data_IF_356073357014
#
_entry.id   IF_356073357014
#
_cell.length_a   1.000
_cell.length_b   1.000
_cell.length_c   1.000
_cell.angle_alpha   90.00
_cell.angle_beta   90.00
_cell.angle_gamma   90.00
#
_symmetry.space_group_name_H-M   'P 1'
#
loop_
_entity.id
_entity.type
_entity.pdbx_description
1 polymer ?
#
# COMPACT_ATOMS: atom_id res chain seq x y z
N UNK A 1 9.45 -1.90 18.82
CA UNK A 1 8.90 -3.42 18.26
C UNK A 1 7.65 -3.92 18.34
N UNK A 2 7.01 -3.56 19.87
CA UNK A 2 6.08 -4.41 20.53
C UNK A 2 4.80 -3.58 20.13
N UNK A 3 5.13 -2.60 19.92
CA UNK A 3 3.69 -1.47 19.44
C UNK A 3 2.75 -1.88 18.53
N UNK A 4 3.42 -2.36 17.52
CA UNK A 4 2.80 -2.43 15.67
C UNK A 4 2.33 -3.75 15.99
N UNK A 5 2.22 -4.73 16.65
CA UNK A 5 2.18 -6.37 16.83
C UNK A 5 0.63 -6.24 17.33
N UNK A 6 0.42 -5.59 18.87
CA UNK A 6 -0.74 -5.16 19.13
C UNK A 6 -2.13 -4.76 19.31
N UNK A 7 -1.52 -4.20 17.73
CA UNK A 7 -2.30 -2.92 16.29
C UNK A 7 -3.55 -4.58 16.28
N UNK A 8 -2.75 -5.40 15.35
CA UNK A 8 -3.75 -6.50 15.26
C UNK A 8 -4.09 -7.69 15.30
N UNK A 9 -3.34 -7.81 16.66
CA UNK A 9 -3.64 -8.98 18.00
C UNK A 9 -5.28 -9.21 18.08
N UNK A 10 -5.97 -7.91 18.08
CA UNK A 10 -7.12 -7.99 18.60
C UNK A 10 -8.28 -8.50 17.46
N UNK A 11 -7.52 -8.18 16.19
CA UNK A 11 -8.63 -8.52 14.70
C UNK A 11 -8.57 -10.73 15.64
N UNK A 12 -7.63 -10.87 15.16
CA UNK A 12 -7.25 -12.21 15.58
C UNK A 12 -7.84 -13.18 16.42
N UNK A 13 -7.80 -12.10 17.76
CA UNK A 13 -8.96 -12.83 18.95
C UNK A 13 -10.05 -12.65 18.75
N UNK A 14 -10.73 -11.12 18.60
CA UNK A 14 -11.89 -11.24 18.08
C UNK A 14 -12.75 -11.92 17.00
N UNK A 15 -12.27 -12.39 16.10
CA UNK A 15 -12.13 -13.79 15.07
C UNK A 15 -12.28 -14.99 15.70
N UNK A 16 -11.15 -15.49 16.52
CA UNK A 16 -11.76 -16.64 17.15
C UNK A 16 -13.03 -16.83 17.80
N UNK A 17 -13.35 -15.45 19.01
CA UNK A 17 -14.49 -15.42 19.61
C UNK A 17 -15.63 -15.81 18.70
N UNK A 18 -15.71 -15.06 17.70
CA UNK A 18 -16.98 -15.22 16.73
C UNK A 18 -16.95 -16.28 16.20
N UNK A 19 -16.08 -17.14 16.12
CA UNK A 19 -16.09 -18.38 15.05
C UNK A 19 -15.38 -18.19 13.66
N UNK A 20 -14.75 -17.04 13.48
CA UNK A 20 -14.02 -17.28 12.35
C UNK A 20 -12.62 -18.30 12.25
N UNK A 21 -12.55 -19.26 11.16
CA UNK A 21 -11.69 -20.73 11.61
C UNK A 21 -10.04 -19.68 11.40
N UNK A 22 -10.00 -18.93 10.06
CA UNK A 22 -9.14 -18.50 9.63
C UNK A 22 -9.08 -17.50 9.51
N UNK A 23 -8.03 -16.43 9.54
CA UNK A 23 -7.79 -14.64 9.18
C UNK A 23 -6.93 -14.56 9.03
N UNK A 24 -6.63 -13.70 7.19
CA UNK A 24 -5.85 -13.14 6.85
C UNK A 24 -5.85 -11.38 7.07
N UNK A 25 -4.74 -10.87 7.34
CA UNK A 25 -5.60 -9.38 7.21
C UNK A 25 -3.83 -8.87 6.37
N UNK A 26 -3.99 -8.24 5.47
CA UNK A 26 -3.16 -7.39 4.66
C UNK A 26 -3.35 -5.74 4.92
N UNK A 27 -2.36 -5.25 5.74
CA UNK A 27 -2.29 -3.62 5.76
C UNK A 27 -1.22 -2.87 4.97
N UNK A 28 -1.63 -1.91 4.34
CA UNK A 28 -0.75 -1.05 3.70
C UNK A 28 -0.96 0.22 4.11
N UNK A 29 0.61 1.38 4.08
CA UNK A 29 0.21 2.30 4.04
C UNK A 29 0.90 3.12 2.90
N UNK A 30 0.87 3.80 2.10
CA UNK A 30 0.72 4.35 0.64
C UNK A 30 0.96 5.79 0.93
N UNK A 31 2.22 6.12 0.93
CA UNK A 31 2.94 7.81 0.31
C UNK A 31 2.99 7.88 -0.86
N UNK A 32 2.64 8.73 -1.28
CA UNK A 32 2.72 9.47 -2.78
C UNK A 32 2.85 11.05 -2.79
N UNK A 33 4.09 11.20 -3.51
CA UNK A 33 4.25 12.70 -4.32
C UNK A 33 3.92 13.00 -5.49
N UNK A 34 3.31 13.68 -6.35
CA UNK A 34 3.55 13.73 -7.51
C UNK A 34 3.58 15.65 -7.93
N UNK A 35 3.93 15.62 -9.41
CA UNK A 35 3.83 17.34 -9.57
C UNK A 35 4.15 17.14 -11.50
N UNK A 36 3.11 18.39 -11.94
CA UNK A 36 3.73 18.39 -13.21
C UNK A 36 4.27 19.77 -13.39
N UNK A 37 5.36 19.73 -14.38
CA UNK A 37 6.25 20.70 -14.43
C UNK A 37 5.88 20.79 -15.97
N UNK A 38 5.64 22.34 -16.76
CA UNK A 38 5.19 23.07 -17.85
C UNK A 38 5.91 24.17 -17.87
N UNK A 39 6.21 24.70 -18.70
CA UNK A 39 7.25 25.83 -19.34
C UNK A 39 7.55 26.61 -18.42
N UNK A 40 8.79 26.43 -17.71
CA UNK A 40 9.81 26.17 -16.75
C UNK A 40 9.08 26.30 -14.75
N UNK A 41 7.64 26.21 -14.97
CA UNK A 41 6.88 26.18 -13.74
C UNK A 41 6.53 24.91 -13.48
N UNK A 42 6.40 24.94 -11.80
CA UNK A 42 5.22 23.41 -11.34
C UNK A 42 3.85 23.95 -11.23
N UNK A 43 2.95 23.35 -12.51
CA UNK A 43 1.42 23.93 -12.84
C UNK A 43 1.07 23.25 -11.67
N UNK A 44 1.08 21.52 -11.29
CA UNK A 44 0.29 20.94 -10.40
C UNK A 44 1.44 20.29 -9.36
N UNK A 45 0.96 20.08 -8.14
CA UNK A 45 1.47 19.05 -6.86
C UNK A 45 0.25 18.49 -6.20
N UNK A 46 1.00 17.50 -5.82
CA UNK A 46 -0.20 16.68 -4.76
C UNK A 46 0.82 15.40 -4.07
N UNK A 47 0.48 15.56 -2.55
CA UNK A 47 0.75 14.62 -2.09
C UNK A 47 -0.56 13.59 -1.07
N UNK A 48 -0.60 12.68 -1.28
CA UNK A 48 -1.19 11.82 -0.65
C UNK A 48 -0.60 10.55 1.07
N UNK A 49 -1.49 10.38 1.45
CA UNK A 49 -0.99 9.49 2.24
C UNK A 49 -2.49 8.37 2.71
N UNK A 50 -2.23 7.44 2.45
CA UNK A 50 -3.52 6.52 2.79
C UNK A 50 -2.83 4.87 3.09
N UNK A 51 -4.17 4.47 4.43
CA UNK A 51 -3.82 3.17 4.55
C UNK A 51 -4.79 2.56 4.23
N UNK A 52 -4.94 0.93 4.38
CA UNK A 52 -5.78 0.39 3.94
C UNK A 52 -5.56 -1.12 4.81
N UNK A 53 -6.97 -1.69 5.34
CA UNK A 53 -6.50 -3.11 5.71
C UNK A 53 -7.86 -3.32 4.82
N UNK A 54 -7.17 -4.99 4.48
CA UNK A 54 -8.37 -5.60 3.57
C UNK A 54 -8.37 -7.16 4.66
N UNK A 55 -8.85 -7.36 4.72
CA UNK A 55 -8.86 -9.24 5.42
C UNK A 55 -9.95 -10.22 5.29
N UNK A 56 -9.76 -11.21 4.98
CA UNK A 56 -10.42 -12.16 4.98
C UNK A 56 -10.51 -13.51 6.10
N UNK A 57 -11.24 -14.09 6.36
CA UNK A 57 -11.70 -14.83 6.71
C UNK A 57 -12.92 -16.01 6.21
N UNK A 58 -12.88 -17.25 6.99
CA UNK A 58 -13.63 -18.56 7.01
C UNK A 58 -14.31 -18.73 7.88
N UNK A 59 -15.95 -18.25 7.51
CA UNK A 59 -16.64 -18.78 8.84
C UNK A 59 -17.55 -20.06 7.97
N UNK A 60 -18.26 -20.86 8.14
CA UNK A 60 -18.96 -22.18 8.03
C UNK A 60 -18.40 -22.65 6.58
N UNK A 61 -16.98 -22.42 6.98
CA UNK A 61 -16.36 -23.02 5.21
C UNK A 61 -16.66 -22.25 3.96
N UNK A 62 -17.34 -20.87 4.52
CA UNK A 62 -17.44 -19.97 3.01
C UNK A 62 -16.27 -18.73 3.52
N UNK A 63 -16.18 -17.75 2.74
CA UNK A 63 -15.12 -16.93 2.18
C UNK A 63 -15.88 -15.60 2.82
N UNK A 64 -15.71 -14.96 3.46
CA UNK A 64 -16.28 -13.45 4.05
C UNK A 64 -14.55 -12.68 3.31
N UNK A 65 -14.99 -11.24 2.78
CA UNK A 65 -14.01 -10.29 2.77
C UNK A 65 -14.51 -8.68 2.77
N UNK A 66 -13.21 -7.89 3.40
CA UNK A 66 -13.95 -6.51 3.96
C UNK A 66 -12.93 -5.92 3.47
N UNK A 67 -12.79 -4.79 3.07
CA UNK A 67 -11.45 -3.46 2.94
C UNK A 67 -12.28 -2.34 3.65
N UNK A 68 -10.81 -1.61 4.15
CA UNK A 68 -11.28 -0.47 5.33
C UNK A 68 -10.43 0.51 5.45
N UNK A 69 -10.20 1.87 5.01
CA UNK A 69 -9.02 2.60 5.17
C UNK A 69 -9.06 3.29 6.77
N UNK A 70 -10.30 2.95 7.25
CA UNK A 70 -10.23 3.09 9.23
C UNK A 70 -9.95 1.99 9.67
N UNK A 71 -8.82 2.40 10.26
CA UNK A 71 -7.97 1.38 11.45
C UNK A 71 -7.58 1.98 12.46
N UNK A 72 -8.48 1.42 13.46
CA UNK A 72 -8.62 1.69 15.03
C UNK A 72 -9.33 1.06 15.76
N UNK A 73 -9.39 0.78 17.15
CA UNK A 73 -9.69 0.13 18.16
C UNK A 73 -11.10 -0.53 17.16
N UNK A 74 -12.00 0.62 17.30
CA UNK A 74 -13.67 0.30 16.83
C UNK A 74 -13.78 -0.12 15.55
N UNK A 75 -12.97 -0.28 14.72
CA UNK A 75 -13.01 -0.87 13.52
C UNK A 75 -12.88 -2.66 13.56
N UNK A 76 -12.70 -3.28 14.93
CA UNK A 76 -11.90 -4.49 14.41
C UNK A 76 -13.40 -5.40 14.75
N UNK A 77 -14.70 -4.69 15.54
CA UNK A 77 -15.58 -5.85 15.69
C UNK A 77 -16.43 -5.67 14.31
N UNK A 78 -16.52 -4.03 13.67
CA UNK A 78 -16.98 -3.85 12.65
C UNK A 78 -16.31 -4.98 11.36
N UNK A 79 -14.96 -5.06 10.97
CA UNK A 79 -14.07 -6.08 10.26
C UNK A 79 -14.55 -7.49 10.54
N UNK A 80 -14.47 -7.71 11.29
CA UNK A 80 -14.82 -9.61 11.88
C UNK A 80 -16.65 -9.39 11.70
N UNK A 81 -17.10 -8.65 12.28
CA UNK A 81 -18.71 -8.96 11.78
C UNK A 81 -19.36 -8.64 10.07
N UNK A 82 -18.41 -7.95 9.39
CA UNK A 82 -18.51 -7.95 7.57
C UNK A 82 -17.87 -9.16 7.54
N UNK A 83 -16.59 -9.88 7.95
CA UNK A 83 -16.46 -11.33 7.37
C UNK A 83 -17.44 -11.82 7.22
N UNK A 84 -18.17 -12.06 8.41
CA UNK A 84 -19.19 -13.42 8.55
C UNK A 84 -20.64 -12.97 8.02
N UNK A 85 -20.85 -11.97 7.92
CA UNK A 85 -22.10 -11.50 7.21
C UNK A 85 -21.53 -11.65 5.48
N UNK A 86 -20.66 -11.24 5.16
CA UNK A 86 -19.97 -11.52 3.45
C UNK A 86 -19.80 -13.07 3.70
N UNK A 87 -19.74 -13.67 4.30
CA UNK A 87 -19.39 -14.92 4.31
C UNK A 87 -20.79 -16.03 4.29
N UNK A 88 -21.74 -15.05 4.92
CA UNK A 88 -23.05 -15.65 5.05
C UNK A 88 -23.79 -15.73 3.72
N UNK A 89 -23.44 -15.22 3.43
CA UNK A 89 -24.36 -14.44 1.69
C UNK A 89 -23.36 -14.98 0.45
N UNK A 90 -22.24 -15.26 0.84
CA UNK A 90 -21.48 -16.34 -0.29
C UNK A 90 -21.84 -17.32 -0.65
N UNK A 91 -22.25 -17.48 -1.84
CA UNK A 91 -22.47 -18.53 -2.56
C UNK A 91 -21.56 -19.41 -3.71
N UNK A 92 -20.15 -19.16 -3.76
CA UNK A 92 -19.01 -19.86 -3.97
C UNK A 92 -19.32 -20.91 -3.37
N UNK A 93 -18.47 -22.04 -3.96
CA UNK A 93 -18.29 -23.45 -4.11
C UNK A 93 -16.50 -23.44 -3.62
N UNK A 94 -15.96 -21.83 -4.28
CA UNK A 94 -14.44 -21.89 -4.02
C UNK A 94 -13.74 -22.10 -2.26
N UNK A 95 -13.11 -23.26 -2.51
CA UNK A 95 -12.51 -23.31 -1.05
C UNK A 95 -11.42 -21.95 -0.98
N UNK A 96 -11.82 -21.15 0.49
CA UNK A 96 -10.52 -20.36 0.47
C UNK A 96 -9.16 -20.93 1.25
N UNK A 97 -8.11 -20.68 0.46
CA UNK A 97 -7.02 -21.83 1.53
C UNK A 97 -6.38 -20.32 1.77
N UNK A 98 -5.95 -20.14 2.85
CA UNK A 98 -5.25 -19.28 3.80
C UNK A 98 -3.70 -19.84 4.03
N UNK A 99 -3.18 -19.02 3.16
CA UNK A 99 -1.69 -20.14 3.28
C UNK A 99 -0.79 -19.66 4.36
N UNK A 100 -0.59 -21.00 4.79
CA UNK A 100 0.05 -21.02 6.17
C UNK A 100 1.54 -20.35 6.53
N UNK A 101 2.38 -20.04 5.42
CA UNK A 101 3.52 -19.94 5.65
C UNK A 101 5.00 -20.80 5.02
N UNK A 102 5.94 -19.94 4.85
CA UNK A 102 6.85 -21.06 4.35
C UNK A 102 8.08 -21.30 5.33
N UNK A 103 8.74 -22.70 5.41
CA UNK A 103 9.99 -22.24 6.12
C UNK A 103 10.86 -21.23 6.27
N UNK A 104 11.07 -20.93 5.12
CA UNK A 104 12.27 -19.70 4.77
C UNK A 104 11.55 -18.75 3.90
N UNK A 105 11.77 -17.31 4.13
CA UNK A 105 11.67 -16.10 3.47
C UNK A 105 12.95 -15.65 2.98
N UNK A 106 13.22 -15.04 1.33
CA UNK A 106 14.04 -14.23 1.06
C UNK A 106 14.22 -12.75 1.35
N UNK A 107 14.93 -12.18 2.06
CA UNK A 107 15.33 -10.61 2.38
C UNK A 107 15.51 -10.27 1.09
N UNK A 108 14.70 -9.32 0.66
CA UNK A 108 15.24 -8.40 -0.64
C UNK A 108 15.04 -6.68 0.01
N UNK A 109 15.79 -5.85 -0.23
CA UNK A 109 16.28 -4.70 -0.13
C UNK A 109 15.23 -4.62 -1.02
N UNK A 110 14.66 -3.42 -1.15
CA UNK A 110 13.96 -2.86 -2.54
C UNK A 110 13.34 -2.06 -1.81
N UNK A 111 13.76 -1.17 -0.86
CA UNK A 111 13.59 0.30 -0.37
C UNK A 111 14.98 1.53 -0.18
N UNK A 112 15.24 2.53 -1.18
CA UNK A 112 16.06 3.13 -1.16
C UNK A 112 15.76 4.36 -0.13
N UNK A 113 16.44 4.43 1.16
CA UNK A 113 16.12 5.42 2.02
C UNK A 113 16.54 7.04 1.59
N UNK A 114 16.94 6.84 0.71
CA UNK A 114 18.28 8.50 0.32
C UNK A 114 16.71 9.04 -0.98
N UNK A 115 15.73 8.25 -1.37
CA UNK A 115 14.74 8.82 -2.20
C UNK A 115 13.74 9.70 -1.18
N UNK A 116 14.05 9.71 -0.19
CA UNK A 116 13.03 10.13 0.84
C UNK A 116 13.99 11.43 1.44
N UNK A 117 14.92 11.55 1.32
CA UNK A 117 15.79 12.56 1.82
C UNK A 117 16.09 13.31 1.01
N UNK A 118 15.78 13.37 -0.24
CA UNK A 118 15.73 14.46 -1.45
C UNK A 118 14.91 15.45 -0.88
N UNK A 119 15.01 16.55 -1.62
CA UNK A 119 14.55 18.12 -1.17
C UNK A 119 13.37 18.33 -2.37
N UNK A 120 12.13 18.61 -2.16
CA UNK A 120 11.20 19.35 -3.40
C UNK A 120 11.99 19.90 -4.30
N UNK A 121 12.63 20.69 -3.81
CA UNK A 121 13.61 21.75 -4.44
C UNK A 121 14.61 21.10 -5.23
N UNK A 122 15.14 20.05 -4.76
CA UNK A 122 16.10 19.48 -5.59
C UNK A 122 15.79 18.34 -6.90
N UNK A 123 14.38 17.94 -6.23
CA UNK A 123 13.40 17.02 -7.19
C UNK A 123 13.18 18.41 -9.10
N UNK A 124 12.55 19.32 -8.43
CA UNK A 124 12.11 20.61 -9.10
C UNK A 124 13.02 20.69 -10.11
N UNK A 125 14.49 21.09 -9.05
CA UNK A 125 15.90 21.21 -10.08
C UNK A 125 16.52 20.60 -11.23
N UNK A 126 15.96 18.88 -10.63
CA UNK A 126 16.35 18.04 -11.68
C UNK A 126 15.41 18.36 -13.10
N UNK A 127 14.22 18.41 -13.05
CA UNK A 127 13.49 18.46 -13.60
C UNK A 127 13.04 20.10 -14.53
N UNK A 128 13.95 20.61 -13.65
CA UNK A 128 14.47 22.11 -14.97
C UNK A 128 15.42 21.66 -15.63
N UNK A 129 16.79 20.93 -14.86
CA UNK A 129 17.98 20.44 -16.16
C UNK A 129 16.97 19.55 -16.80
N UNK A 130 16.26 18.88 -17.01
CA UNK A 130 15.82 17.46 -17.92
C UNK A 130 15.12 19.00 -18.97
N UNK A 131 14.53 19.52 -18.68
CA UNK A 131 13.34 20.66 -19.66
C UNK A 131 14.56 21.06 -20.28
N UNK A 132 15.94 21.68 -20.22
CA UNK A 132 16.74 22.07 -20.67
C UNK A 132 17.37 21.43 -21.50
N UNK A 133 17.62 20.06 -21.53
CA UNK A 133 18.52 19.19 -22.09
C UNK A 133 17.62 19.34 -23.11
N UNK A 134 16.38 19.00 -23.33
CA UNK A 134 15.24 18.14 -23.83
C UNK A 134 14.92 19.50 -25.09
N UNK A 135 14.80 20.82 -24.75
CA UNK A 135 14.71 21.90 -25.91
C UNK A 135 15.90 21.98 -26.27
N UNK A 136 17.43 21.75 -25.68
CA UNK A 136 18.31 21.74 -26.29
C UNK A 136 18.90 21.27 -27.57
N UNK A 137 18.26 19.87 -27.13
CA UNK A 137 18.51 18.58 -28.64
C UNK A 137 18.14 18.50 -29.72
N UNK A 138 16.67 19.76 -29.92
CA UNK A 138 16.08 19.75 -31.28
C UNK A 138 14.96 21.07 -31.14
N UNK A 139 15.56 21.91 -31.84
CA UNK A 139 14.86 23.14 -31.87
C UNK A 139 13.28 23.76 -32.35
N UNK A 140 12.63 22.47 -32.74
CA UNK A 140 11.59 22.12 -33.12
C UNK A 140 10.56 21.54 -32.30
N UNK A 141 11.56 21.24 -30.83
CA UNK A 141 10.88 21.37 -29.25
C UNK A 141 10.17 22.48 -28.98
N UNK A 142 9.30 22.47 -28.89
CA UNK A 142 8.70 24.00 -28.39
C UNK A 142 7.67 24.26 -26.89
N UNK A 143 7.09 23.34 -26.49
CA UNK A 143 6.56 22.96 -25.47
C UNK A 143 6.86 21.53 -25.15
N UNK A 144 7.20 21.50 -23.67
CA UNK A 144 7.07 20.50 -23.07
C UNK A 144 6.84 20.40 -21.79
N UNK A 145 5.95 18.83 -21.39
CA UNK A 145 5.40 18.77 -20.64
C UNK A 145 6.44 17.63 -19.52
N UNK A 146 6.66 17.49 -18.62
CA UNK A 146 7.54 16.77 -17.63
C UNK A 146 6.50 16.72 -16.48
N UNK A 147 6.23 15.73 -15.80
CA UNK A 147 5.86 14.57 -15.04
C UNK A 147 6.57 13.79 -14.17
N UNK A 148 6.64 14.16 -12.84
CA UNK A 148 7.23 13.78 -11.67
C UNK A 148 6.43 12.67 -10.77
N UNK A 149 6.38 11.71 -9.74
CA UNK A 149 6.18 10.67 -9.67
C UNK A 149 7.10 9.93 -8.45
N UNK A 150 6.64 9.60 -7.02
CA UNK A 150 7.40 8.95 -6.59
C UNK A 150 6.20 8.48 -5.26
N UNK A 151 6.16 7.27 -4.75
CA UNK A 151 5.99 6.77 -4.01
C UNK A 151 6.56 5.72 -3.00
N UNK A 152 6.42 5.27 -1.87
CA UNK A 152 6.52 4.49 -0.43
C UNK A 152 5.15 3.80 -0.05
N UNK A 153 5.31 2.07 0.01
CA UNK A 153 4.54 1.55 0.57
C UNK A 153 5.20 1.06 1.37
N UNK A 154 4.44 0.84 2.62
CA UNK A 154 4.39 -0.31 3.85
C UNK A 154 3.45 -1.16 3.54
N UNK A 155 4.07 -2.59 3.75
CA UNK A 155 3.32 -3.57 3.63
C UNK A 155 3.22 -4.27 5.02
N UNK A 156 2.18 -5.12 4.92
CA UNK A 156 2.36 -5.97 6.29
C UNK A 156 0.93 -7.29 5.92
N UNK A 157 1.51 -8.59 5.88
CA UNK A 157 0.76 -9.75 5.64
C UNK A 157 0.88 -10.46 7.45
N UNK A 158 -0.12 -10.62 7.51
CA UNK A 158 -0.60 -11.38 8.84
C UNK A 158 -1.24 -12.11 8.46
N UNK A 159 -1.50 -13.51 9.37
CA UNK A 159 -2.34 -14.41 9.14
C UNK A 159 -2.52 -15.34 10.81
N UNK A 160 -3.81 -15.84 10.84
CA UNK A 160 -4.12 -16.79 12.37
C UNK A 160 -3.03 -18.04 12.46
N UNK A 161 -2.19 -17.93 11.25
CA UNK A 161 -1.13 -19.24 11.31
C UNK A 161 0.25 -18.91 12.13
N UNK A 162 0.20 -17.57 12.12
CA UNK A 162 1.62 -16.96 12.52
C UNK A 162 2.27 -16.50 11.83
N UNK A 163 1.77 -15.94 10.72
CA UNK A 163 2.36 -15.35 9.48
C UNK A 163 2.46 -13.92 9.96
N UNK A 164 3.83 -13.43 9.68
CA UNK A 164 3.85 -11.87 9.58
C UNK A 164 4.94 -11.32 9.08
N UNK A 165 4.82 -11.00 7.53
CA UNK A 165 5.59 -10.47 6.89
C UNK A 165 5.42 -8.88 6.36
N UNK A 166 6.43 -8.35 6.63
CA UNK A 166 6.39 -6.51 6.09
C UNK A 166 7.60 -6.65 5.33
N UNK A 167 7.06 -5.90 4.02
CA UNK A 167 8.16 -4.75 3.38
C UNK A 167 7.78 -3.34 3.39
N UNK A 168 9.05 -2.98 2.82
CA UNK A 168 9.39 -1.40 2.73
C UNK A 168 9.44 -1.36 1.01
N UNK A 169 9.22 -0.66 0.21
CA UNK A 169 9.47 -0.34 -1.18
C UNK A 169 9.20 1.16 -1.72
N UNK A 170 9.85 1.56 -2.49
CA UNK A 170 9.71 2.72 -3.00
C UNK A 170 10.20 3.02 -4.09
N UNK A 171 9.42 3.93 -4.97
CA UNK A 171 10.49 3.96 -6.48
C UNK A 171 9.74 5.66 -6.68
N UNK A 172 10.33 5.97 -7.85
CA UNK A 172 9.59 7.58 -8.61
C UNK A 172 9.97 6.89 -10.06
N UNK A 173 9.51 7.63 -10.42
CA UNK A 173 9.06 7.88 -12.06
C UNK A 173 9.12 9.21 -12.55
N UNK A 174 9.98 9.61 -13.74
CA UNK A 174 9.90 10.95 -14.75
C UNK A 174 9.08 10.53 -15.93
N UNK A 175 8.21 11.26 -16.67
CA UNK A 175 8.10 10.97 -18.23
C UNK A 175 8.09 12.59 -18.56
N UNK A 176 8.66 12.84 -19.95
CA UNK A 176 8.47 13.86 -20.39
C UNK A 176 7.72 13.64 -22.12
N UNK A 177 6.83 14.86 -22.35
CA UNK A 177 6.10 15.01 -23.37
C UNK A 177 6.01 16.25 -24.45
#
# INVERSE_FOLDING_TARGET
RKLTNMKFDNYFLKAKEKGIKELELSYSKDYSLSFSFFRGEVESYSTSTLSSLSARGTYNNKAGYVNTEKIDRSTVDFVVDKIIENASVNNSSDEVIIFKGSEKYQKKNVYNPKLEKISIEEKIALIKEIESLIKKADKRITDIEIGYSEGTTEYNLLNSYGLNLKSKTNSFSIYAQ
#
